data_IF_750362185200
#
_entry.id   IF_750362185200
#
_cell.length_a   1.000
_cell.length_b   1.000
_cell.length_c   1.000
_cell.angle_alpha   90.00
_cell.angle_beta   90.00
_cell.angle_gamma   90.00
#
_symmetry.space_group_name_H-M   'P 1'
#
loop_
_entity.id
_entity.type
_entity.pdbx_description
1 polymer ?
#
# COMPACT_ATOMS: atom_id res chain seq x y z
N UNK A 1 -34.71 38.72 25.59
CA UNK A 1 -33.71 37.61 24.36
C UNK A 1 -33.49 36.09 24.67
N UNK A 2 -34.11 35.14 23.29
CA UNK A 2 -34.92 34.49 22.71
C UNK A 2 -34.26 33.41 23.52
N UNK A 3 -34.37 32.25 23.59
CA UNK A 3 -34.63 30.79 23.81
C UNK A 3 -33.79 30.16 22.54
N UNK A 4 -34.64 30.86 21.44
CA UNK A 4 -33.87 30.42 20.17
C UNK A 4 -32.31 30.36 19.80
N UNK A 5 -31.65 31.24 20.72
CA UNK A 5 -30.13 31.21 20.44
C UNK A 5 -29.38 30.00 21.02
N UNK A 6 -29.73 29.91 22.64
CA UNK A 6 -29.77 28.58 22.88
C UNK A 6 -29.71 27.03 22.32
N UNK A 7 -31.00 27.12 21.27
CA UNK A 7 -31.37 26.23 20.58
C UNK A 7 -30.33 26.08 19.07
N UNK A 8 -29.65 26.74 19.01
CA UNK A 8 -29.32 27.36 17.75
C UNK A 8 -27.62 27.30 18.08
N UNK A 9 -26.85 27.09 19.65
CA UNK A 9 -25.44 26.28 19.78
C UNK A 9 -25.76 24.98 20.06
N UNK A 10 -26.74 24.43 20.43
CA UNK A 10 -26.61 22.89 20.86
C UNK A 10 -27.03 21.95 19.45
N UNK A 11 -27.07 22.83 17.87
CA UNK A 11 -26.96 22.35 16.82
C UNK A 11 -25.71 21.68 16.34
N UNK A 12 -25.19 20.28 16.22
CA UNK A 12 -24.31 19.24 15.72
C UNK A 12 -23.99 20.13 14.99
N UNK A 13 -23.30 21.11 13.78
CA UNK A 13 -23.06 20.97 12.80
C UNK A 13 -22.88 19.71 11.62
N UNK A 14 -23.72 19.22 10.56
CA UNK A 14 -23.77 17.98 10.07
C UNK A 14 -22.21 17.88 9.96
N UNK A 15 -21.43 17.03 10.35
CA UNK A 15 -20.22 16.53 10.09
C UNK A 15 -19.61 16.20 8.30
N UNK A 16 -19.93 16.75 7.58
CA UNK A 16 -19.14 16.63 6.41
C UNK A 16 -18.26 15.26 6.54
N UNK A 17 -18.78 13.96 6.01
CA UNK A 17 -18.23 13.16 6.00
C UNK A 17 -16.47 13.14 5.33
N UNK A 18 -15.44 12.68 6.32
CA UNK A 18 -14.24 12.96 5.41
C UNK A 18 -13.95 12.42 4.29
N UNK A 19 -13.87 12.73 3.02
CA UNK A 19 -13.78 12.63 1.49
C UNK A 19 -12.48 11.58 1.02
N UNK A 20 -12.78 10.01 1.58
CA UNK A 20 -11.21 9.68 1.40
C UNK A 20 -11.14 10.01 -0.08
N UNK A 21 -9.54 10.32 -0.43
CA UNK A 21 -9.33 9.62 -1.61
C UNK A 21 -9.15 8.60 -2.27
N UNK A 22 -9.36 8.33 -3.99
CA UNK A 22 -9.69 7.64 -4.23
C UNK A 22 -7.78 6.30 -4.36
N UNK A 23 -8.23 5.55 -3.40
CA UNK A 23 -6.53 4.86 -3.70
C UNK A 23 -6.58 3.50 -3.84
N UNK A 24 -6.12 3.26 -5.55
CA UNK A 24 -5.93 2.12 -5.77
C UNK A 24 -4.84 0.92 -4.90
N UNK A 25 -5.22 0.70 -3.76
CA UNK A 25 -4.34 -0.14 -3.23
C UNK A 25 -3.58 -1.96 -3.86
N UNK A 26 -4.06 -1.70 -5.03
CA UNK A 26 -3.63 -2.74 -5.71
C UNK A 26 -2.08 -2.65 -6.27
N UNK A 27 -2.24 -1.53 -6.83
CA UNK A 27 -1.31 -0.65 -7.25
C UNK A 27 0.20 -0.71 -6.93
N UNK A 28 0.29 -0.56 -5.18
CA UNK A 28 0.89 0.25 -4.56
C UNK A 28 1.36 -1.17 -3.65
N UNK A 29 0.61 -2.51 -3.85
CA UNK A 29 1.09 -4.05 -2.93
C UNK A 29 2.47 -4.01 -3.31
N UNK A 30 3.53 -4.18 -4.57
CA UNK A 30 4.25 -4.73 -4.31
C UNK A 30 4.84 -4.55 -3.55
N UNK A 31 5.66 -3.01 -3.41
CA UNK A 31 6.32 -1.87 -2.63
C UNK A 31 5.94 -2.05 -1.29
N UNK A 32 4.60 -2.09 -0.86
CA UNK A 32 4.12 -3.09 0.58
C UNK A 32 4.46 -4.02 0.91
N UNK A 33 4.32 -4.90 -0.13
CA UNK A 33 4.69 -6.23 0.39
C UNK A 33 6.60 -5.89 0.87
N UNK A 34 7.06 -5.45 -0.40
CA UNK A 34 9.09 -5.55 0.14
C UNK A 34 9.03 -4.55 1.70
N UNK A 35 8.91 -3.27 1.60
CA UNK A 35 8.47 -2.20 2.78
C UNK A 35 8.26 -3.22 4.16
N UNK A 36 7.18 -3.93 3.99
CA UNK A 36 6.57 -5.16 5.35
C UNK A 36 7.67 -6.18 5.27
N UNK A 37 8.43 -6.86 4.34
CA UNK A 37 9.03 -8.05 4.25
C UNK A 37 10.47 -6.76 5.66
N UNK A 38 10.76 -5.91 4.87
CA UNK A 38 11.88 -5.93 5.65
C UNK A 38 11.52 -4.95 6.92
N UNK A 39 10.58 -4.42 7.37
CA UNK A 39 10.23 -3.92 8.61
C UNK A 39 9.95 -5.46 9.30
N UNK A 40 9.53 -6.42 8.97
CA UNK A 40 9.64 -7.37 9.51
C UNK A 40 10.71 -8.08 10.18
N UNK A 41 11.60 -8.50 8.81
CA UNK A 41 13.07 -8.88 9.49
C UNK A 41 13.59 -7.80 10.29
N UNK A 42 13.34 -6.63 10.35
CA UNK A 42 13.92 -5.78 11.10
C UNK A 42 13.69 -6.09 12.64
N UNK A 43 12.09 -5.89 12.80
CA UNK A 43 11.53 -6.43 14.23
C UNK A 43 12.08 -8.11 14.44
N UNK A 44 12.50 -8.57 13.83
CA UNK A 44 12.06 -9.97 14.38
C UNK A 44 14.10 -10.31 14.46
N UNK A 45 15.01 -9.44 13.74
CA UNK A 45 16.38 -9.34 14.19
C UNK A 45 16.56 -8.33 15.08
N UNK A 46 15.67 -7.23 15.66
CA UNK A 46 15.79 -6.92 16.87
C UNK A 46 15.54 -7.79 18.01
N UNK A 47 14.32 -8.60 17.75
CA UNK A 47 14.04 -9.58 18.92
C UNK A 47 15.18 -10.62 19.56
N UNK A 48 15.74 -10.89 18.35
CA UNK A 48 16.55 -12.21 18.59
C UNK A 48 17.98 -11.69 18.48
N UNK A 49 17.75 -12.51 20.30
CA UNK A 49 19.44 -11.79 20.87
C UNK A 49 20.89 -12.81 20.56
N UNK A 50 20.38 -13.91 19.22
CA UNK A 50 20.90 -15.27 19.01
C UNK A 50 21.04 -15.00 17.43
N UNK A 51 22.49 -14.99 17.48
CA UNK A 51 22.71 -15.12 15.49
C UNK A 51 21.91 -16.53 14.42
N UNK A 52 21.19 -15.46 13.94
CA UNK A 52 20.90 -16.49 13.39
C UNK A 52 21.56 -17.29 12.63
N UNK A 53 20.77 -18.98 12.18
CA UNK A 53 21.39 -19.76 11.09
C UNK A 53 22.01 -19.04 9.86
N UNK A 54 22.95 -19.59 9.45
CA UNK A 54 24.00 -19.25 8.09
C UNK A 54 22.23 -19.25 6.39
N UNK A 55 22.29 -18.57 6.09
CA UNK A 55 21.40 -18.38 5.14
C UNK A 55 20.10 -17.96 5.19
N UNK A 56 19.30 -17.77 7.01
CA UNK A 56 18.27 -18.13 7.03
C UNK A 56 17.47 -16.32 6.94
N UNK A 57 18.68 -15.26 6.66
CA UNK A 57 18.09 -14.04 6.20
C UNK A 57 17.65 -14.09 4.72
N UNK A 58 18.59 -14.86 3.99
CA UNK A 58 18.68 -15.11 2.53
C UNK A 58 17.62 -15.56 2.13
N UNK A 59 16.99 -16.64 3.05
CA UNK A 59 16.34 -17.61 2.44
C UNK A 59 14.67 -16.47 2.35
N UNK A 60 14.70 -15.52 3.87
CA UNK A 60 13.52 -14.73 3.94
C UNK A 60 13.59 -14.12 3.16
N UNK A 61 14.22 -13.04 2.42
CA UNK A 61 14.36 -12.10 1.87
C UNK A 61 14.50 -12.40 0.43
N UNK A 62 14.13 -14.14 -0.23
CA UNK A 62 14.16 -14.34 -1.12
C UNK A 62 12.31 -15.04 -1.29
N UNK A 63 11.86 -15.38 0.05
CA UNK A 63 10.84 -15.20 0.20
C UNK A 63 9.96 -14.09 -0.32
N UNK A 64 10.11 -12.76 0.64
CA UNK A 64 9.77 -11.84 0.43
C UNK A 64 9.49 -11.38 -1.12
N UNK A 65 10.58 -11.49 -1.70
CA UNK A 65 10.95 -10.81 -2.88
C UNK A 65 10.12 -11.77 -4.21
N UNK A 66 10.21 -12.82 -3.91
CA UNK A 66 8.90 -13.75 -4.58
C UNK A 66 7.44 -13.41 -4.74
N UNK A 67 6.84 -12.93 -3.17
CA UNK A 67 5.88 -12.78 -2.91
C UNK A 67 5.82 -10.99 -3.73
N UNK A 68 6.63 -10.36 -3.26
CA UNK A 68 6.10 -9.00 -4.59
C UNK A 68 6.12 -9.15 -5.59
N UNK A 69 7.17 -10.55 -6.58
CA UNK A 69 6.73 -10.83 -7.81
C UNK A 69 5.40 -10.86 -8.06
N UNK A 70 5.07 -11.90 -7.17
CA UNK A 70 3.48 -12.72 -7.39
C UNK A 70 2.65 -11.36 -7.53
N UNK A 71 2.65 -10.23 -6.64
CA UNK A 71 1.83 -9.01 -6.83
C UNK A 71 2.36 -8.39 -8.27
N UNK A 72 3.43 -8.23 -8.36
CA UNK A 72 3.68 -7.42 -9.81
C UNK A 72 3.56 -7.96 -10.86
N UNK A 73 3.25 -9.42 -10.97
CA UNK A 73 2.37 -10.19 -12.23
C UNK A 73 1.07 -10.35 -11.79
N UNK A 74 0.39 -10.11 -10.90
CA UNK A 74 -0.96 -10.08 -10.40
C UNK A 74 -1.21 -8.40 -11.35
N UNK A 75 -0.40 -7.25 -10.85
CA UNK A 75 -0.85 -5.88 -11.64
C UNK A 75 -0.39 -6.06 -12.71
N UNK A 76 -0.17 -7.27 -13.49
CA UNK A 76 0.45 -7.04 -15.20
C UNK A 76 -0.67 -7.70 -15.84
N UNK A 77 -1.34 -8.41 -15.20
CA UNK A 77 -2.51 -9.13 -15.39
C UNK A 77 -3.90 -7.85 -15.52
N UNK A 78 -4.27 -6.71 -14.55
CA UNK A 78 -5.17 -5.92 -13.84
C UNK A 78 -4.67 -4.81 -15.51
N UNK A 79 -3.55 -3.77 -15.71
CA UNK A 79 -3.31 -3.33 -16.46
C UNK A 79 -3.65 -3.81 -18.33
N UNK A 80 -3.34 -4.70 -18.22
CA UNK A 80 -3.27 -6.00 -19.53
C UNK A 80 -4.92 -5.68 -20.16
N UNK A 81 -5.56 -5.97 -19.15
CA UNK A 81 -6.98 -5.27 -18.81
C UNK A 81 -7.99 -4.35 -19.45
N UNK A 82 -7.59 -3.39 -18.77
CA UNK A 82 -7.27 -1.95 -18.49
C UNK A 82 -6.81 -0.99 -19.03
N UNK A 83 -6.40 -1.10 -20.87
CA UNK A 83 -6.02 0.01 -21.37
C UNK A 83 -6.70 1.21 -21.45
N UNK A 84 -6.21 2.00 -21.19
CA UNK A 84 -4.88 2.66 -21.67
C UNK A 84 -4.15 2.78 -20.23
N UNK A 85 -4.24 1.97 -19.13
CA UNK A 85 -3.92 2.25 -18.04
C UNK A 85 -4.56 3.14 -16.71
N UNK A 86 -4.28 3.22 -15.71
CA UNK A 86 -5.24 4.33 -14.40
C UNK A 86 -4.33 4.72 -13.67
N UNK A 87 -4.67 5.38 -13.29
CA UNK A 87 -4.55 6.81 -12.05
C UNK A 87 -4.62 6.30 -10.51
N UNK A 88 -3.93 5.64 -9.94
CA UNK A 88 -3.76 5.46 -8.42
C UNK A 88 -3.53 6.82 -7.70
N UNK A 89 -4.05 6.67 -6.43
CA UNK A 89 -3.38 7.94 -5.54
C UNK A 89 -4.33 9.15 -5.83
N UNK A 90 -5.15 9.33 -5.82
CA UNK A 90 -6.20 10.54 -6.26
C UNK A 90 -5.41 10.99 -7.59
N UNK A 91 -4.52 10.42 -8.35
CA UNK A 91 -4.47 10.97 -9.62
C UNK A 91 -2.62 11.24 -9.51
N UNK A 92 -1.84 11.13 -8.38
CA UNK A 92 -0.48 11.24 -8.15
C UNK A 92 0.65 10.08 -8.93
N UNK A 93 -0.18 8.79 -9.03
CA UNK A 93 0.28 8.02 -9.86
C UNK A 93 0.26 7.38 -10.80
N UNK A 94 0.68 7.59 -12.30
CA UNK A 94 0.21 6.40 -13.48
C UNK A 94 0.42 4.95 -13.57
N UNK A 95 -0.20 4.14 -13.81
CA UNK A 95 0.10 3.28 -13.64
C UNK A 95 -0.12 2.32 -15.31
N UNK A 96 0.52 1.72 -16.16
CA UNK A 96 0.48 1.53 -16.99
C UNK A 96 1.73 0.32 -17.16
N UNK A 97 1.87 -0.62 -18.32
CA UNK A 97 2.42 -1.59 -18.72
C UNK A 97 4.38 -1.63 -18.48
N UNK A 98 4.40 -0.15 -19.07
CA UNK A 98 5.91 0.12 -19.10
C UNK A 98 6.83 0.03 -17.62
N UNK A 99 5.12 1.06 -16.35
CA UNK A 99 5.75 0.78 -14.58
C UNK A 99 6.04 -0.30 -14.36
N UNK A 100 4.75 -1.25 -14.98
CA UNK A 100 4.97 -2.64 -14.06
C UNK A 100 5.83 -3.49 -14.45
N UNK A 101 6.45 -3.03 -16.02
CA UNK A 101 7.83 -4.26 -15.80
C UNK A 101 8.70 -4.12 -15.77
N UNK A 102 8.89 -2.53 -14.85
CA UNK A 102 10.01 -2.35 -14.27
C UNK A 102 9.99 -3.24 -12.93
N UNK A 103 8.75 -3.22 -12.53
CA UNK A 103 8.61 -3.99 -11.44
C UNK A 103 8.61 -5.13 -11.20
N UNK A 104 8.41 -6.12 -12.35
CA UNK A 104 8.48 -7.22 -12.62
C UNK A 104 10.16 -7.67 -12.89
N UNK A 105 11.09 -6.65 -13.31
CA UNK A 105 12.15 -6.60 -13.51
C UNK A 105 13.14 -6.42 -12.76
N UNK A 106 13.10 -5.67 -11.84
CA UNK A 106 13.90 -5.45 -10.59
C UNK A 106 13.53 -6.04 -9.22
#
# INVERSE_FOLDING_TARGET
MSLALLGALGQVAPTTPLARPPVAYSAILPELILIGGALALLALASLTKRRAPRGMYAAYTVAVSVAALVASLSLWEKVNHHRPGYLAVAGAISVDGFSVFFLVLV
#
